data_IF_922418847015
#
_entry.id   IF_922418847015
#
_cell.length_a   1.000
_cell.length_b   1.000
_cell.length_c   1.000
_cell.angle_alpha   90.00
_cell.angle_beta   90.00
_cell.angle_gamma   90.00
#
_symmetry.space_group_name_H-M   'P 1'
#
loop_
_entity.id
_entity.type
_entity.pdbx_description
1 polymer ?
#
# COMPACT_ATOMS: atom_id res chain seq x y z
N UNK A 1 -14.44 -14.69 36.93
CA UNK A 1 -14.49 -14.90 35.46
C UNK A 1 -14.69 -12.97 35.41
N UNK A 2 -13.95 -12.05 35.04
CA UNK A 2 -13.79 -10.88 34.52
C UNK A 2 -14.24 -10.64 33.20
N UNK A 3 -15.89 -10.02 33.42
CA UNK A 3 -15.94 -9.65 31.45
C UNK A 3 -14.76 -9.03 31.05
N UNK A 4 -14.29 -10.00 30.20
CA UNK A 4 -13.21 -8.99 29.83
C UNK A 4 -13.79 -8.12 28.49
N UNK A 5 -13.87 -6.61 28.35
CA UNK A 5 -14.40 -5.36 27.80
C UNK A 5 -13.62 -5.96 26.08
N UNK A 6 -14.30 -5.45 25.04
CA UNK A 6 -14.00 -6.04 23.60
C UNK A 6 -12.72 -5.53 23.17
N UNK A 7 -12.65 -3.96 24.09
CA UNK A 7 -11.16 -3.28 23.79
C UNK A 7 -10.02 -3.79 24.08
N UNK A 8 -10.05 -4.76 25.16
CA UNK A 8 -9.00 -5.30 26.11
C UNK A 8 -8.09 -6.00 25.29
N UNK A 9 -8.12 -6.18 24.04
CA UNK A 9 -7.33 -6.63 23.62
C UNK A 9 -5.99 -5.64 22.61
N UNK A 10 -6.93 -4.50 22.30
CA UNK A 10 -6.23 -3.42 21.26
C UNK A 10 -5.57 -2.68 22.60
N UNK A 11 -6.22 -2.69 23.82
CA UNK A 11 -5.58 -2.22 24.61
C UNK A 11 -3.99 -2.70 25.05
N UNK A 12 -3.68 -3.86 25.25
CA UNK A 12 -2.93 -4.66 25.30
C UNK A 12 -1.80 -4.42 24.25
N UNK A 13 -2.23 -4.39 22.94
CA UNK A 13 -0.98 -4.34 22.08
C UNK A 13 -1.02 -2.88 21.89
N UNK A 14 -1.50 -1.96 22.24
CA UNK A 14 -0.98 -0.55 22.70
C UNK A 14 -0.10 -0.33 23.50
N UNK A 15 -0.15 -0.65 24.25
CA UNK A 15 0.97 -1.15 25.60
C UNK A 15 1.95 -2.07 25.32
N UNK A 16 2.14 -2.72 24.47
CA UNK A 16 3.46 -3.95 23.69
C UNK A 16 4.53 -3.03 24.17
N UNK A 17 4.72 -1.83 23.08
CA UNK A 17 5.94 -1.03 23.27
C UNK A 17 6.25 -0.95 24.48
N UNK A 18 5.54 -0.14 25.69
CA UNK A 18 5.88 0.35 27.10
C UNK A 18 6.79 -1.29 27.76
N UNK A 19 6.68 -1.94 27.21
CA UNK A 19 7.18 -3.17 28.16
C UNK A 19 8.64 -3.34 27.57
N UNK A 20 8.33 -3.30 26.03
CA UNK A 20 10.00 -3.44 25.86
C UNK A 20 10.60 -2.38 24.83
N UNK A 21 10.48 -0.91 25.59
CA UNK A 21 10.83 0.39 24.60
C UNK A 21 11.92 0.23 23.84
N UNK A 22 13.04 -0.01 24.33
CA UNK A 22 14.46 -0.54 23.51
C UNK A 22 14.46 -0.81 22.18
N UNK A 23 13.57 -1.93 22.30
CA UNK A 23 13.47 -3.27 21.38
C UNK A 23 11.93 -2.18 19.62
N UNK A 24 10.79 -2.16 20.41
CA UNK A 24 10.28 -1.46 19.89
C UNK A 24 10.79 -0.22 19.59
N UNK A 25 11.26 0.65 19.98
CA UNK A 25 12.51 1.71 19.47
C UNK A 25 12.67 1.46 18.01
N UNK A 26 13.71 0.55 18.73
CA UNK A 26 14.47 0.20 17.11
C UNK A 26 14.16 -0.57 15.93
N UNK A 27 12.72 -1.11 16.20
CA UNK A 27 11.93 -1.97 15.22
C UNK A 27 11.03 -0.93 14.72
N UNK A 28 10.91 0.46 15.48
CA UNK A 28 9.93 1.30 14.57
C UNK A 28 11.13 2.35 13.86
N UNK A 29 12.35 2.62 14.41
CA UNK A 29 13.21 3.55 13.84
C UNK A 29 13.70 2.64 12.80
N UNK A 30 13.91 1.30 12.85
CA UNK A 30 14.47 1.33 10.92
C UNK A 30 13.31 0.31 10.33
N UNK A 31 11.78 0.61 10.42
CA UNK A 31 10.95 0.51 9.79
C UNK A 31 10.96 1.77 9.13
N UNK A 32 11.24 2.88 10.12
CA UNK A 32 10.53 4.52 8.98
C UNK A 32 11.73 4.64 8.11
N UNK A 33 12.83 4.48 8.55
CA UNK A 33 13.87 4.86 7.95
C UNK A 33 14.29 4.20 6.88
N UNK A 34 13.82 2.62 6.81
CA UNK A 34 13.74 1.94 5.33
C UNK A 34 12.97 2.45 4.25
N UNK A 35 11.76 2.80 4.96
CA UNK A 35 10.59 3.42 4.12
C UNK A 35 10.66 4.98 3.37
N UNK A 36 11.40 5.32 4.69
CA UNK A 36 12.03 6.74 3.76
C UNK A 36 13.14 6.89 2.83
N UNK A 37 14.16 5.96 2.78
CA UNK A 37 14.97 5.79 1.88
C UNK A 37 14.61 5.48 0.79
N UNK A 38 13.65 4.20 0.92
CA UNK A 38 12.98 4.11 -0.36
C UNK A 38 12.53 5.04 -1.03
N UNK A 39 12.04 5.68 -0.48
CA UNK A 39 10.71 6.64 -1.13
C UNK A 39 11.22 7.89 -1.53
N UNK A 40 12.52 8.53 -0.84
CA UNK A 40 13.35 9.30 -1.22
C UNK A 40 14.10 8.77 -2.50
N UNK A 41 14.85 7.64 -2.51
CA UNK A 41 16.04 7.18 -3.32
C UNK A 41 14.96 6.82 -4.76
N UNK A 42 13.37 6.43 -4.87
CA UNK A 42 12.18 6.78 -5.72
C UNK A 42 12.33 7.67 -6.32
N UNK A 43 11.76 8.92 -5.39
CA UNK A 43 11.33 10.51 -5.83
C UNK A 43 12.92 10.97 -7.07
N UNK A 44 14.02 10.66 -5.99
CA UNK A 44 15.14 11.19 -6.49
C UNK A 44 15.27 10.53 -8.13
N UNK A 45 14.87 9.35 -7.92
CA UNK A 45 15.08 8.48 -9.47
C UNK A 45 13.92 8.94 -10.60
N UNK A 46 12.90 9.56 -10.52
CA UNK A 46 11.94 9.33 -11.55
C UNK A 46 12.29 10.79 -11.34
N UNK A 47 12.10 11.63 -10.24
CA UNK A 47 12.42 13.39 -10.64
C UNK A 47 13.08 13.67 -12.29
N UNK A 48 14.04 13.32 -12.97
CA UNK A 48 14.32 14.20 -14.53
C UNK A 48 13.44 13.17 -14.82
N UNK A 49 12.91 11.82 -15.09
CA UNK A 49 11.93 11.70 -15.98
C UNK A 49 10.21 12.30 -16.01
N UNK A 50 10.09 12.68 -14.99
CA UNK A 50 8.94 13.48 -14.60
C UNK A 50 9.23 15.27 -15.13
N UNK A 51 10.39 15.68 -15.07
CA UNK A 51 10.60 17.09 -15.41
C UNK A 51 10.43 17.10 -16.98
N UNK A 52 11.19 15.75 -17.47
CA UNK A 52 11.45 15.49 -19.00
C UNK A 52 9.99 15.21 -19.81
N UNK A 53 8.82 14.19 -18.68
CA UNK A 53 7.56 14.57 -19.13
C UNK A 53 7.05 15.92 -19.39
N UNK A 54 7.09 16.59 -18.18
CA UNK A 54 6.52 17.57 -17.99
C UNK A 54 6.82 19.10 -19.37
N UNK A 55 8.18 18.76 -20.13
CA UNK A 55 9.12 19.55 -20.84
C UNK A 55 8.05 19.11 -22.00
N UNK A 56 8.12 17.87 -22.43
CA UNK A 56 7.74 17.38 -23.42
C UNK A 56 5.93 17.26 -23.28
N UNK A 57 5.38 17.24 -22.33
CA UNK A 57 3.81 17.81 -22.14
C UNK A 57 3.80 19.51 -22.99
N UNK A 58 4.53 20.58 -22.17
CA UNK A 58 4.45 21.81 -23.19
C UNK A 58 4.88 21.47 -24.26
N UNK A 59 5.32 20.89 -25.51
CA UNK A 59 5.30 21.22 -26.62
C UNK A 59 4.46 19.94 -27.33
N UNK A 60 3.27 19.41 -26.90
CA UNK A 60 2.09 18.79 -27.74
C UNK A 60 1.11 19.53 -28.13
N UNK A 61 1.19 21.05 -26.99
CA UNK A 61 -0.20 21.32 -27.94
C UNK A 61 0.47 22.78 -29.33
N UNK A 62 1.70 22.21 -29.31
CA UNK A 62 2.32 23.42 -30.50
C UNK A 62 2.78 22.48 -31.55
N UNK A 63 2.69 21.72 -31.70
CA UNK A 63 3.10 20.56 -32.99
C UNK A 63 2.13 20.18 -33.97
N UNK A 64 2.26 20.22 -34.58
CA UNK A 64 1.43 19.50 -35.92
C UNK A 64 1.07 18.11 -36.23
N UNK A 65 -0.03 17.66 -35.81
CA UNK A 65 -0.23 16.11 -35.20
C UNK A 65 -0.21 15.21 -36.87
N UNK A 66 0.32 15.89 -38.06
CA UNK A 66 0.59 15.23 -39.15
C UNK A 66 2.27 14.95 -39.69
N UNK A 67 3.38 15.68 -38.61
CA UNK A 67 4.82 16.21 -38.85
C UNK A 67 5.27 15.00 -38.22
N UNK A 68 6.76 15.13 -39.16
CA UNK A 68 7.44 14.00 -38.36
C UNK A 68 8.03 13.95 -37.26
N UNK A 69 7.89 15.71 -36.50
CA UNK A 69 8.44 15.76 -35.72
C UNK A 69 7.44 15.41 -33.95
N UNK A 70 6.03 15.31 -34.60
CA UNK A 70 4.68 14.59 -33.72
C UNK A 70 5.31 12.88 -33.75
N UNK A 71 5.70 12.79 -34.57
CA UNK A 71 6.12 10.95 -34.05
C UNK A 71 7.64 10.70 -33.38
N UNK A 72 8.34 11.70 -33.86
CA UNK A 72 9.82 11.50 -32.58
C UNK A 72 9.10 12.35 -31.18
N UNK A 73 8.55 13.12 -31.11
CA UNK A 73 7.91 13.66 -29.97
C UNK A 73 7.13 12.21 -28.58
N UNK A 74 6.55 11.80 -29.64
CA UNK A 74 5.48 10.28 -29.28
C UNK A 74 6.55 9.25 -28.84
N UNK A 75 7.45 8.90 -29.64
CA UNK A 75 8.72 8.03 -29.42
C UNK A 75 9.24 8.07 -27.94
N UNK A 76 9.78 9.65 -27.85
CA UNK A 76 10.55 10.03 -26.72
C UNK A 76 9.34 10.09 -25.67
N UNK A 77 7.94 10.17 -25.87
CA UNK A 77 6.86 10.28 -24.80
C UNK A 77 6.70 8.47 -24.18
N UNK A 78 7.08 7.24 -25.38
CA UNK A 78 6.67 6.34 -24.99
C UNK A 78 8.24 5.67 -24.40
N UNK A 79 9.19 6.42 -24.79
CA UNK A 79 10.65 5.65 -24.33
C UNK A 79 10.65 6.29 -22.59
N UNK A 80 10.34 7.58 -22.45
CA UNK A 80 9.96 8.30 -20.86
C UNK A 80 9.24 7.27 -20.01
N UNK A 81 7.84 6.98 -20.72
CA UNK A 81 6.86 6.34 -19.69
C UNK A 81 7.53 4.85 -19.66
N UNK A 82 8.35 4.08 -20.65
CA UNK A 82 8.68 2.89 -20.21
C UNK A 82 9.83 2.64 -19.45
N UNK A 83 10.82 3.86 -18.94
CA UNK A 83 11.51 3.90 -18.28
C UNK A 83 10.92 4.29 -16.73
N UNK A 84 10.09 5.08 -16.58
CA UNK A 84 9.43 5.27 -15.49
C UNK A 84 8.84 3.71 -14.82
N UNK A 85 7.74 3.24 -16.13
CA UNK A 85 7.13 1.56 -15.69
C UNK A 85 8.46 1.28 -14.99
N UNK A 86 9.53 0.96 -15.49
CA UNK A 86 10.72 0.28 -15.02
C UNK A 86 10.97 0.77 -13.76
N UNK A 87 11.42 2.17 -13.48
CA UNK A 87 11.74 2.38 -12.11
C UNK A 87 10.25 2.20 -10.89
N UNK A 88 9.25 2.56 -11.30
CA UNK A 88 7.84 2.37 -10.38
C UNK A 88 8.19 0.41 -9.84
N UNK A 89 8.00 -0.25 -11.33
CA UNK A 89 8.16 -1.78 -10.95
C UNK A 89 9.27 -2.39 -10.10
N UNK A 90 10.54 -1.83 -10.53
CA UNK A 90 11.46 -1.49 -9.28
C UNK A 90 11.46 -1.37 -7.76
N UNK A 91 11.11 0.11 -7.72
CA UNK A 91 10.71 0.31 -6.01
C UNK A 91 9.98 -0.73 -5.92
N UNK A 92 8.60 -1.33 -6.52
CA UNK A 92 7.50 -1.78 -5.68
C UNK A 92 7.71 -3.20 -5.37
N UNK A 93 9.06 -3.84 -5.74
CA UNK A 93 9.70 -4.97 -5.92
C UNK A 93 10.49 -4.88 -4.52
N UNK A 94 11.33 -3.63 -4.30
CA UNK A 94 12.44 -3.22 -3.29
C UNK A 94 11.15 -3.26 -2.05
N UNK A 95 10.08 -2.40 -2.42
CA UNK A 95 9.28 -2.38 -1.57
C UNK A 95 8.82 -3.34 -0.43
N UNK A 96 8.27 -4.17 -1.18
CA UNK A 96 7.30 -5.79 -1.09
C UNK A 96 8.47 -6.01 0.00
N UNK A 97 9.84 -6.29 -0.63
CA UNK A 97 10.78 -7.26 -0.23
C UNK A 97 11.32 -7.03 1.46
N UNK A 98 11.44 -5.55 1.39
CA UNK A 98 11.52 -5.01 2.76
C UNK A 98 10.23 -4.94 3.25
N UNK A 99 8.96 -4.68 3.37
CA UNK A 99 7.89 -4.15 4.34
C UNK A 99 7.85 -6.08 4.51
N UNK A 100 8.09 -7.21 3.75
CA UNK A 100 7.87 -8.29 3.92
C UNK A 100 9.08 -8.78 5.40
N UNK A 101 10.30 -8.25 5.22
CA UNK A 101 11.72 -8.89 6.25
C UNK A 101 10.88 -7.72 7.52
N UNK A 102 10.63 -6.64 7.34
CA UNK A 102 9.94 -5.57 8.33
C UNK A 102 8.57 -6.05 9.30
N UNK A 103 8.04 -6.19 8.42
CA UNK A 103 6.14 -6.92 9.25
C UNK A 103 6.69 -8.07 9.87
N UNK A 104 7.57 -9.11 9.67
CA UNK A 104 8.19 -10.32 9.94
C UNK A 104 8.94 -10.26 11.56
N UNK A 105 9.87 -9.19 11.40
CA UNK A 105 10.67 -8.50 12.52
C UNK A 105 9.30 -7.87 13.78
N UNK A 106 8.57 -6.73 13.12
CA UNK A 106 7.45 -6.41 14.32
C UNK A 106 6.42 -7.85 14.96
N UNK A 107 6.09 -8.61 13.69
CA UNK A 107 5.41 -9.74 14.54
C UNK A 107 6.19 -10.56 15.09
N UNK A 108 7.86 -10.47 15.13
CA UNK A 108 8.35 -11.82 16.08
C UNK A 108 7.98 -11.07 17.32
N UNK A 109 8.56 -9.55 17.46
CA UNK A 109 9.07 -8.65 18.49
C UNK A 109 7.57 -8.62 19.10
N UNK A 110 6.03 -8.40 18.13
CA UNK A 110 4.96 -8.61 19.64
C UNK A 110 4.70 -10.22 19.93
N UNK A 111 5.20 -11.28 19.29
CA UNK A 111 4.52 -12.51 19.55
C UNK A 111 5.63 -13.05 20.97
N UNK A 112 6.77 -12.28 21.10
CA UNK A 112 7.72 -12.44 22.52
C UNK A 112 7.61 -11.87 23.28
N UNK A 113 7.07 -10.20 23.16
CA UNK A 113 6.69 -9.27 24.05
C UNK A 113 5.86 -9.55 25.11
N UNK A 114 4.68 -10.25 24.04
CA UNK A 114 2.98 -10.55 24.45
C UNK A 114 3.39 -11.64 25.64
N UNK A 115 3.95 -12.45 25.88
CA UNK A 115 3.83 -13.80 27.02
C UNK A 115 5.24 -13.11 28.07
N UNK A 116 5.62 -11.86 27.85
CA UNK A 116 6.90 -11.44 28.42
C UNK A 116 8.47 -10.91 28.03
N UNK A 117 8.65 -11.82 27.19
CA UNK A 117 10.02 -11.81 26.74
C UNK A 117 10.94 -11.16 26.57
N UNK A 118 11.43 -10.22 27.42
CA UNK A 118 12.79 -9.07 27.06
C UNK A 118 13.99 -9.32 25.83
N UNK A 119 13.37 -9.54 24.49
CA UNK A 119 14.53 -9.89 23.80
C UNK A 119 15.00 -8.74 23.45
N UNK A 120 16.74 -7.99 22.65
CA UNK A 120 16.80 -7.39 22.29
C UNK A 120 16.68 -7.47 20.24
N UNK A 121 17.30 -6.47 19.85
CA UNK A 121 17.01 -6.20 18.48
C UNK A 121 17.58 -7.37 17.58
N UNK A 122 18.89 -7.76 18.44
CA UNK A 122 19.79 -9.11 18.04
C UNK A 122 19.65 -9.65 18.06
N UNK A 123 18.57 -10.01 19.12
CA UNK A 123 18.71 -11.73 19.47
C UNK A 123 17.18 -11.86 18.01
N UNK A 124 16.35 -11.19 18.46
CA UNK A 124 14.89 -11.00 17.77
C UNK A 124 15.66 -11.12 15.89
N UNK A 125 16.31 -10.12 15.26
CA UNK A 125 17.15 -10.55 14.33
C UNK A 125 17.57 -11.85 13.87
N UNK A 126 18.20 -12.59 14.90
CA UNK A 126 18.85 -13.83 14.94
C UNK A 126 17.82 -14.65 14.57
N UNK A 127 16.89 -14.95 15.58
CA UNK A 127 15.55 -15.95 15.26
C UNK A 127 14.66 -16.00 14.29
N UNK A 128 14.75 -14.50 13.21
CA UNK A 128 13.96 -13.99 12.43
C UNK A 128 14.34 -14.88 11.15
N UNK A 129 15.86 -14.89 10.83
CA UNK A 129 16.09 -15.27 10.01
C UNK A 129 16.02 -16.87 10.43
N UNK A 130 15.99 -17.87 11.26
CA UNK A 130 15.79 -19.05 10.99
C UNK A 130 13.86 -19.11 10.91
N UNK A 131 13.45 -18.50 10.95
CA UNK A 131 11.88 -18.85 11.06
C UNK A 131 11.40 -18.23 9.55
N UNK A 132 12.10 -17.63 8.29
CA UNK A 132 11.76 -15.96 7.58
C UNK A 132 10.53 -16.80 6.41
N UNK A 133 11.30 -18.09 6.55
CA UNK A 133 11.02 -18.94 4.75
C UNK A 133 9.31 -18.82 4.97
N UNK A 134 8.40 -19.05 6.35
CA UNK A 134 6.99 -19.40 6.33
C UNK A 134 6.13 -18.02 5.89
N UNK A 135 6.75 -16.96 6.82
CA UNK A 135 6.07 -15.71 6.41
C UNK A 135 6.42 -15.00 5.32
N UNK A 136 7.41 -15.22 4.52
CA UNK A 136 8.32 -14.52 2.88
C UNK A 136 7.07 -15.37 2.11
N UNK A 137 6.62 -16.78 2.32
CA UNK A 137 6.20 -17.00 1.15
C UNK A 137 4.66 -16.56 1.25
N UNK A 138 4.10 -16.79 2.35
CA UNK A 138 2.59 -16.43 2.56
C UNK A 138 2.67 -14.96 2.52
N UNK A 139 3.36 -13.48 2.75
CA UNK A 139 3.52 -12.80 2.10
C UNK A 139 3.49 -12.66 0.69
N UNK A 140 4.32 -13.32 0.34
CA UNK A 140 4.14 -13.19 -1.77
C UNK A 140 2.58 -13.91 -2.16
N UNK A 141 2.18 -14.88 -1.35
CA UNK A 141 0.65 -15.39 -1.80
C UNK A 141 0.01 -14.66 -1.13
N UNK A 142 -0.51 -13.77 -0.02
CA UNK A 142 -1.04 -12.35 -0.08
C UNK A 142 -0.79 -11.39 -0.98
N UNK A 143 0.44 -10.75 -1.16
CA UNK A 143 0.66 -9.92 -2.36
C UNK A 143 -0.25 -10.26 -4.02
N UNK A 144 -0.02 -11.12 -3.63
CA UNK A 144 -0.40 -12.63 -5.55
C UNK A 144 -2.08 -11.94 -4.99
N UNK A 145 -2.85 -12.71 -3.81
CA UNK A 145 -4.13 -12.38 -3.93
C UNK A 145 -4.88 -11.03 -4.02
N UNK A 146 -3.46 -10.11 -3.34
CA UNK A 146 -3.99 -8.55 -3.42
C UNK A 146 -4.40 -7.79 -5.18
N UNK A 147 -2.99 -8.49 -5.40
CA UNK A 147 -3.42 -8.10 -7.08
C UNK A 147 -3.97 -8.91 -7.94
N UNK A 148 -4.67 -10.04 -7.94
CA UNK A 148 -5.83 -10.78 -8.68
C UNK A 148 -6.86 -10.02 -7.78
N UNK A 149 -7.48 -9.35 -6.72
CA UNK A 149 -8.24 -8.16 -6.51
C UNK A 149 -8.28 -7.33 -7.02
N UNK A 150 -7.16 -6.32 -7.59
CA UNK A 150 -7.33 -5.44 -7.94
C UNK A 150 -7.85 -5.26 -9.23
N UNK A 151 -6.71 -6.34 -10.07
CA UNK A 151 -7.11 -6.65 -11.44
C UNK A 151 -8.90 -6.37 -11.45
N UNK A 152 -9.39 -7.84 -10.96
CA UNK A 152 -10.47 -8.34 -10.67
C UNK A 152 -11.80 -6.77 -10.72
N UNK A 153 -11.17 -6.46 -9.49
CA UNK A 153 -11.92 -4.61 -9.39
C UNK A 153 -12.20 -4.17 -10.45
N UNK A 154 -10.82 -3.60 -11.12
CA UNK A 154 -10.33 -2.72 -12.35
C UNK A 154 -10.87 -3.48 -13.53
N UNK A 155 -11.22 -4.54 -13.82
CA UNK A 155 -12.17 -5.46 -14.95
C UNK A 155 -13.83 -4.95 -14.73
N UNK A 156 -14.39 -5.22 -14.05
CA UNK A 156 -15.50 -5.02 -13.42
C UNK A 156 -15.86 -3.73 -13.78
N UNK A 157 -14.57 -2.34 -12.99
CA UNK A 157 -15.22 -1.03 -12.81
C UNK A 157 -15.22 -0.45 -14.75
N UNK A 158 -13.95 -1.32 -15.35
CA UNK A 158 -14.03 -0.87 -16.66
C UNK A 158 -14.95 -1.74 -17.73
N UNK A 159 -15.47 -2.43 -17.27
CA UNK A 159 -16.93 -3.42 -18.03
C UNK A 159 -18.33 -2.31 -17.49
N UNK A 160 -18.43 -1.96 -16.20
CA UNK A 160 -19.02 -0.58 -15.78
C UNK A 160 -19.23 0.41 -16.43
N UNK A 161 -17.97 1.05 -17.01
CA UNK A 161 -17.79 2.42 -17.81
C UNK A 161 -18.14 2.32 -19.37
N UNK A 162 -18.28 1.31 -19.74
CA UNK A 162 -18.42 0.76 -21.23
C UNK A 162 -19.65 0.89 -21.18
N UNK A 163 -20.87 0.21 -20.80
CA UNK A 163 -22.28 -0.19 -20.68
C UNK A 163 -22.73 1.71 -19.92
N UNK A 164 -22.08 2.29 -19.62
CA UNK A 164 -23.00 3.46 -19.36
C UNK A 164 -21.70 4.78 -19.44
N UNK A 165 -22.03 5.25 -20.95
CA UNK A 165 -20.96 6.52 -21.10
C UNK A 165 -21.45 7.75 -20.36
N UNK A 166 -20.58 8.72 -20.13
CA UNK A 166 -20.88 9.40 -18.78
C UNK A 166 -21.55 10.94 -18.92
N UNK A 167 -22.53 10.89 -20.55
CA UNK A 167 -23.06 12.25 -20.86
C UNK A 167 -23.56 13.21 -19.73
N UNK A 168 -24.06 12.60 -18.77
CA UNK A 168 -24.55 13.46 -17.21
C UNK A 168 -25.40 12.37 -16.11
N UNK A 169 -25.31 11.17 -16.23
CA UNK A 169 -26.21 9.92 -15.82
C UNK A 169 -25.50 10.13 -13.92
N UNK A 170 -26.08 10.83 -12.94
CA UNK A 170 -25.95 10.55 -12.08
C UNK A 170 -25.92 8.50 -11.12
N UNK A 171 -27.16 8.27 -12.30
CA UNK A 171 -27.20 6.79 -11.70
C UNK A 171 -26.06 5.76 -12.36
N UNK A 172 -24.99 6.41 -12.80
CA UNK A 172 -23.95 5.25 -12.57
C UNK A 172 -23.21 5.59 -11.58
N UNK A 173 -23.18 6.97 -10.74
CA UNK A 173 -22.85 6.71 -9.52
C UNK A 173 -23.84 6.37 -8.32
N UNK A 174 -24.61 5.95 -8.63
CA UNK A 174 -25.58 5.04 -7.66
C UNK A 174 -25.36 3.60 -7.88
N UNK A 175 -24.60 3.24 -8.66
CA UNK A 175 -23.85 1.75 -8.86
C UNK A 175 -22.28 2.12 -8.53
N UNK A 176 -21.83 2.51 -8.84
CA UNK A 176 -20.11 2.78 -8.74
C UNK A 176 -19.67 3.19 -7.01
N UNK A 177 -20.48 4.08 -6.02
CA UNK A 177 -20.45 3.85 -5.16
C UNK A 177 -20.81 2.71 -4.33
N UNK A 178 -21.89 2.24 -4.58
CA UNK A 178 -22.31 0.79 -3.75
C UNK A 178 -21.28 -0.06 -3.74
N UNK A 179 -20.93 -0.36 -5.06
CA UNK A 179 -19.52 -1.19 -5.31
C UNK A 179 -18.29 -1.00 -4.74
N UNK A 180 -17.65 0.47 -4.90
CA UNK A 180 -16.44 0.72 -3.91
C UNK A 180 -16.06 0.66 -2.70
N UNK A 181 -17.68 0.71 -2.22
CA UNK A 181 -17.64 0.37 -0.86
C UNK A 181 -17.88 -0.94 -0.27
N UNK A 182 -18.81 -1.83 -1.20
CA UNK A 182 -18.70 -3.16 -1.02
C UNK A 182 -17.10 -3.81 -1.38
N UNK A 183 -16.87 -2.97 -2.45
CA UNK A 183 -15.20 -3.85 -2.48
C UNK A 183 -14.33 -3.28 -1.13
N UNK A 184 -14.09 -2.11 -0.84
CA UNK A 184 -13.45 -1.81 0.27
C UNK A 184 -13.70 -2.17 1.63
N UNK A 185 -15.05 -2.84 1.83
CA UNK A 185 -15.25 -3.78 2.95
C UNK A 185 -14.83 -4.93 3.10
N UNK A 186 -15.02 -6.05 1.44
CA UNK A 186 -14.10 -6.97 1.47
C UNK A 186 -12.40 -6.71 1.57
N UNK A 187 -12.27 -5.78 0.97
CA UNK A 187 -10.70 -5.64 1.05
C UNK A 187 -10.19 -5.99 2.64
N UNK A 188 -10.77 -4.79 3.58
CA UNK A 188 -10.77 -5.19 4.70
C UNK A 188 -11.05 -6.19 5.51
N UNK A 189 -12.21 -6.86 5.32
CA UNK A 189 -12.27 -8.52 5.62
C UNK A 189 -10.78 -9.22 5.67
N UNK A 190 -10.44 -9.18 3.77
CA UNK A 190 -9.63 -9.98 3.46
C UNK A 190 -8.12 -9.67 4.07
N UNK A 191 -8.08 -8.51 4.22
CA UNK A 191 -6.93 -8.17 4.88
C UNK A 191 -6.32 -8.66 6.45
N UNK A 192 -7.61 -8.56 7.13
CA UNK A 192 -7.58 -9.27 8.43
C UNK A 192 -7.00 -10.90 8.48
N UNK A 193 -7.46 -11.36 7.78
CA UNK A 193 -7.14 -13.14 6.98
C UNK A 193 -5.49 -12.77 6.93
N UNK A 194 -5.10 -12.29 5.82
CA UNK A 194 -4.00 -12.14 5.16
C UNK A 194 -2.91 -11.92 6.18
N UNK A 195 -3.10 -10.50 6.92
CA UNK A 195 -1.80 -9.87 8.13
C UNK A 195 -2.06 -11.47 9.62
N UNK A 196 -3.58 -11.65 9.70
CA UNK A 196 -3.47 -12.75 10.61
C UNK A 196 -2.99 -14.04 10.59
N UNK A 197 -2.53 -14.69 8.75
CA UNK A 197 -2.08 -15.65 7.80
C UNK A 197 -0.83 -15.32 8.15
N UNK A 198 -0.14 -14.29 7.92
CA UNK A 198 1.59 -13.93 8.16
C UNK A 198 1.62 -14.39 9.82
N UNK A 199 1.29 -14.12 10.30
CA UNK A 199 1.26 -14.16 12.19
C UNK A 199 1.22 -15.71 12.45
N UNK A 200 0.56 -16.19 11.97
CA UNK A 200 0.38 -17.57 12.21
C UNK A 200 1.59 -18.57 11.64
N UNK A 201 1.78 -18.11 9.83
CA UNK A 201 3.06 -18.68 9.57
C UNK A 201 4.44 -18.15 10.07
N UNK A 202 4.86 -17.35 10.96
CA UNK A 202 5.69 -16.87 11.38
C UNK A 202 5.74 -17.86 13.27
N UNK A 203 4.37 -17.75 13.70
CA UNK A 203 4.22 -18.20 15.30
C UNK A 203 4.27 -20.09 15.00
N UNK A 204 3.56 -20.57 13.98
CA UNK A 204 3.23 -21.62 14.00
C UNK A 204 4.00 -22.37 12.57
N UNK A 205 5.34 -23.00 12.50
CA UNK A 205 6.48 -22.88 11.12
C UNK A 205 5.91 -24.09 10.48
N UNK A 206 4.41 -24.85 10.80
CA UNK A 206 4.12 -26.05 10.29
C UNK A 206 2.83 -25.70 8.87
N UNK A 207 2.16 -24.18 9.40
CA UNK A 207 1.59 -23.54 8.62
C UNK A 207 2.10 -22.42 7.50
N UNK A 208 2.07 -22.46 6.65
CA UNK A 208 2.45 -21.33 5.61
C UNK A 208 1.32 -21.13 4.19
N UNK A 209 1.51 -20.45 3.22
CA UNK A 209 0.92 -20.10 2.03
C UNK A 209 -0.87 -20.17 2.45
N UNK A 210 -1.53 -21.12 2.00
CA UNK A 210 -2.45 -20.92 2.06
C UNK A 210 -2.89 -21.93 3.32
N UNK A 211 -2.34 -22.33 3.63
CA UNK A 211 -2.22 -23.27 5.07
C UNK A 211 -2.53 -22.51 6.16
N UNK A 212 -1.89 -21.56 6.36
CA UNK A 212 -1.83 -20.02 7.55
C UNK A 212 -2.75 -19.69 6.67
N UNK A 213 -3.84 -18.79 6.25
CA UNK A 213 -5.21 -18.21 5.78
C UNK A 213 -5.98 -18.99 6.34
N UNK A 214 -6.23 -20.29 6.07
CA UNK A 214 -7.04 -21.22 6.18
C UNK A 214 -6.88 -21.42 7.72
N UNK A 215 -6.22 -21.44 8.42
CA UNK A 215 -5.95 -21.86 10.18
C UNK A 215 -6.03 -20.86 10.46
N UNK A 216 -6.00 -19.27 10.08
CA UNK A 216 -6.33 -17.75 10.49
C UNK A 216 -7.89 -17.71 10.99
N UNK A 217 -8.70 -18.49 9.60
CA UNK A 217 -9.66 -18.79 9.31
C UNK A 217 -10.54 -19.47 10.53
N UNK A 218 -10.09 -20.71 10.42
CA UNK A 218 -10.74 -21.60 11.69
C UNK A 218 -10.49 -20.72 13.34
N UNK A 219 -9.53 -20.18 13.32
CA UNK A 219 -9.46 -19.32 14.59
C UNK A 219 -10.45 -18.25 14.80
N UNK A 220 -10.44 -17.11 13.76
CA UNK A 220 -11.06 -16.12 13.31
C UNK A 220 -12.78 -16.82 13.45
N UNK A 221 -12.97 -17.66 12.75
CA UNK A 221 -14.29 -18.17 13.04
C UNK A 221 -14.22 -18.99 14.15
N UNK A 222 -13.70 -19.83 15.13
CA UNK A 222 -13.88 -20.40 16.63
C UNK A 222 -14.36 -18.80 17.49
N UNK A 223 -13.84 -17.94 17.72
CA UNK A 223 -13.86 -16.96 18.01
C UNK A 223 -14.97 -15.63 17.58
N UNK A 224 -15.99 -15.50 17.89
CA UNK A 224 -16.56 -14.34 17.39
C UNK A 224 -15.66 -13.15 17.20
N UNK A 225 -15.54 -13.16 15.70
CA UNK A 225 -14.06 -11.94 15.54
C UNK A 225 -15.14 -10.72 15.83
N UNK A 226 -14.53 -10.09 16.89
CA UNK A 226 -15.29 -8.84 18.01
C UNK A 226 -15.22 -7.75 17.12
N UNK A 227 -16.44 -6.95 16.81
CA UNK A 227 -16.63 -5.74 16.07
C UNK A 227 -15.06 -5.01 15.50
N UNK A 228 -14.28 -4.99 16.78
CA UNK A 228 -13.34 -3.68 16.70
C UNK A 228 -12.07 -4.68 15.99
N UNK A 229 -12.12 -6.08 15.80
CA UNK A 229 -10.95 -5.96 14.74
C UNK A 229 -11.14 -5.67 13.06
N UNK A 230 -12.72 -5.43 12.94
CA UNK A 230 -13.19 -4.78 12.08
C UNK A 230 -13.20 -3.16 12.08
N UNK A 231 -13.29 -3.01 12.61
CA UNK A 231 -12.85 -1.49 13.22
C UNK A 231 -11.81 -1.04 13.07
N UNK A 232 -11.05 -1.69 13.41
CA UNK A 232 -9.35 -1.32 13.00
C UNK A 232 -8.39 -1.41 11.97
N UNK A 233 -9.34 -2.99 11.04
CA UNK A 233 -8.83 -2.76 9.52
C UNK A 233 -9.42 -1.86 8.91
N UNK A 234 -10.86 -1.34 9.16
CA UNK A 234 -10.98 -0.40 8.61
C UNK A 234 -10.47 1.22 8.55
N UNK A 235 -10.48 1.92 9.82
CA UNK A 235 -9.21 2.61 10.24
C UNK A 235 -8.09 2.77 9.38
N UNK A 236 -7.39 1.05 9.33
CA UNK A 236 -5.92 1.18 8.72
C UNK A 236 -6.14 1.08 7.32
N UNK A 237 -7.21 0.86 6.51
CA UNK A 237 -7.70 1.11 5.44
C UNK A 237 -7.89 2.43 5.08
N UNK A 238 -8.90 3.62 5.82
CA UNK A 238 -9.11 4.36 5.79
C UNK A 238 -7.62 5.75 5.93
N UNK A 239 -7.01 5.60 6.70
CA UNK A 239 -5.46 6.16 6.95
C UNK A 239 -4.59 6.04 5.76
N UNK A 240 -4.33 4.60 5.11
CA UNK A 240 -3.32 4.18 3.82
C UNK A 240 -4.60 5.29 2.82
N UNK A 241 -5.83 5.23 2.73
CA UNK A 241 -6.28 5.92 1.62
C UNK A 241 -6.06 7.59 1.76
N UNK A 242 -6.29 7.94 2.66
CA UNK A 242 -6.44 9.27 3.48
C UNK A 242 -4.53 9.90 2.94
N UNK A 243 -3.68 8.88 2.49
CA UNK A 243 -2.14 9.38 2.81
C UNK A 243 -1.96 9.26 0.94
N UNK A 244 -2.38 8.11 0.61
CA UNK A 244 -2.49 8.08 -1.21
C UNK A 244 -3.09 9.28 -1.40
N UNK A 245 -4.36 9.52 -1.10
CA UNK A 245 -4.89 10.93 -1.48
C UNK A 245 -4.20 12.29 -1.05
N UNK A 246 -3.57 12.13 0.09
CA UNK A 246 -2.31 13.62 0.74
C UNK A 246 -1.19 13.66 -0.93
N UNK A 247 -0.83 11.92 -1.12
CA UNK A 247 0.57 12.24 -1.95
C UNK A 247 0.30 12.57 -3.38
N UNK A 248 -1.31 12.54 -3.87
CA UNK A 248 -1.82 13.03 -5.18
C UNK A 248 -1.30 14.36 -5.05
N UNK A 249 -2.49 14.99 -4.06
CA UNK A 249 -2.21 16.30 -3.51
C UNK A 249 -0.65 17.44 -3.44
N UNK A 250 -0.09 16.03 -2.97
CA UNK A 250 1.24 16.97 -2.70
C UNK A 250 2.23 17.17 -4.13
N UNK A 251 2.04 15.96 -4.90
CA UNK A 251 2.32 15.83 -6.36
C UNK A 251 2.04 16.75 -7.48
N UNK A 252 0.54 17.08 -7.09
CA UNK A 252 -0.50 17.87 -8.09
C UNK A 252 0.27 19.40 -7.77
N UNK A 253 0.84 19.92 -6.37
CA UNK A 253 0.57 21.29 -6.31
C UNK A 253 2.51 21.28 -6.51
N UNK A 254 3.15 20.22 -6.27
CA UNK A 254 4.12 20.81 -6.64
C UNK A 254 4.46 20.83 -7.74
N UNK A 255 3.80 19.90 -8.87
CA UNK A 255 3.84 20.35 -10.77
C UNK A 255 3.58 21.98 -10.72
N UNK A 256 2.01 22.07 -9.77
CA UNK A 256 2.13 24.24 -10.11
C UNK A 256 2.59 24.63 -9.86
N UNK A 257 3.43 24.74 -8.79
CA UNK A 257 4.96 25.36 -8.25
C UNK A 257 5.92 25.27 -9.29
N UNK A 258 6.47 24.03 -9.77
CA UNK A 258 7.65 23.95 -10.83
C UNK A 258 7.04 24.44 -11.70
N UNK A 259 5.62 24.28 -11.92
CA UNK A 259 5.43 25.24 -13.45
C UNK A 259 4.95 26.58 -13.42
N UNK A 260 4.39 27.38 -12.14
CA UNK A 260 4.64 28.63 -12.03
C UNK A 260 6.17 29.30 -11.94
N UNK A 261 7.20 28.34 -11.64
CA UNK A 261 8.51 29.15 -10.98
C UNK A 261 9.29 28.90 -12.42
N UNK A 262 8.52 28.37 -13.83
CA UNK A 262 9.24 28.25 -15.10
C UNK A 262 8.99 29.39 -15.76
N UNK A 263 8.20 30.64 -15.16
CA UNK A 263 7.78 31.29 -16.10
C UNK A 263 6.32 31.67 -16.73
N UNK A 264 5.28 30.91 -16.72
CA UNK A 264 4.44 30.51 -17.29
C UNK A 264 3.15 30.98 -16.75
N UNK A 265 2.49 31.99 -15.96
CA UNK A 265 1.30 32.25 -15.76
C UNK A 265 0.01 32.33 -16.33
N UNK A 266 -0.55 30.55 -16.00
CA UNK A 266 -1.66 30.40 -16.44
C UNK A 266 -2.58 31.07 -15.96
N UNK A 267 -3.27 32.04 -17.50
CA UNK A 267 -3.77 33.14 -16.63
C UNK A 267 -5.56 32.63 -16.52
N UNK A 268 -5.91 32.42 -15.75
CA UNK A 268 -7.66 32.13 -15.24
C UNK A 268 -8.15 33.14 -15.75
N UNK A 269 -8.40 34.18 -15.96
CA UNK A 269 -9.05 34.64 -16.42
C UNK A 269 -9.51 34.74 -18.11
N UNK A 270 -9.28 33.84 -18.68
CA UNK A 270 -9.75 33.49 -20.27
C UNK A 270 -10.97 32.17 -19.93
N UNK A 271 -11.40 31.63 -18.82
CA UNK A 271 -12.11 30.30 -19.25
C UNK A 271 -13.31 31.52 -17.87
N UNK A 272 -13.32 32.41 -18.26
CA UNK A 272 -15.20 32.14 -17.57
C UNK A 272 -15.81 32.97 -18.21
#
# INVERSE_FOLDING_TARGET
>A
MAKSSPFSFLWQALHLPSKNPKLFANVFLIYILSHLLLYTGFLLSISPLVFKLSDLAKLLPKIDLSSPEFTELVDTLKAVAKELLIFEMIYYVFLFVISCFLSTIAYYANSTTYPGELLTLKEVLNKVKGYIKGPLITHFFVALSGLVYIISFSVIVFVISRYFPSNSNISLWFLAIPLILFASLLLVYLSIFWFMGVAISLIEPIFYEIGAILHATELLNGKKIQADSWVLGFVYQILLQAMNLYTVMVTTVLYYECNQSNGEGFDYAKLV
#
